data_IF_623715931627
#
_entry.id   IF_623715931627
#
_cell.length_a   1.000
_cell.length_b   1.000
_cell.length_c   1.000
_cell.angle_alpha   90.00
_cell.angle_beta   90.00
_cell.angle_gamma   90.00
#
_symmetry.space_group_name_H-M   'P 1'
#
loop_
_entity.id
_entity.type
_entity.pdbx_description
1 polymer ?
#
# COMPACT_ATOMS: atom_id res chain seq x y z
N UNK A 1 -42.61 9.26 64.79
CA UNK A 1 -42.04 9.74 65.51
C UNK A 1 -40.95 8.00 66.48
N UNK A 2 -40.21 8.17 66.38
CA UNK A 2 -38.76 7.16 67.05
C UNK A 2 -38.41 6.01 66.54
N UNK A 3 -37.49 5.98 65.56
CA UNK A 3 -36.37 5.11 65.75
C UNK A 3 -35.65 4.94 67.17
N UNK A 4 -35.11 3.50 67.29
CA UNK A 4 -33.55 3.20 67.74
C UNK A 4 -32.92 2.12 66.78
N UNK A 5 -31.71 2.15 66.07
CA UNK A 5 -30.20 2.33 66.78
C UNK A 5 -29.74 1.00 67.16
N UNK A 6 -28.98 0.81 66.46
CA UNK A 6 -27.53 -0.16 66.31
C UNK A 6 -27.51 -0.93 67.52
N UNK A 7 -26.53 -2.19 66.51
CA UNK A 7 -25.18 -2.41 66.73
C UNK A 7 -24.74 -3.98 66.49
N UNK A 8 -23.80 -3.66 65.36
CA UNK A 8 -22.21 -4.78 65.38
C UNK A 8 -22.32 -6.25 65.29
N UNK A 9 -21.67 -6.46 64.69
CA UNK A 9 -20.57 -7.41 64.17
C UNK A 9 -20.15 -9.28 64.54
N UNK A 10 -19.96 -9.96 63.59
CA UNK A 10 -19.20 -11.23 64.14
C UNK A 10 -19.56 -12.22 64.70
N UNK A 11 -19.71 -13.26 64.01
CA UNK A 11 -18.56 -14.60 63.58
C UNK A 11 -18.98 -15.55 62.90
N UNK A 12 -18.35 -16.23 62.23
CA UNK A 12 -17.94 -16.86 61.23
C UNK A 12 -19.13 -18.85 61.29
N UNK A 13 -19.08 -19.01 60.25
CA UNK A 13 -18.94 -20.42 60.03
C UNK A 13 -19.18 -21.13 58.61
N UNK A 14 -17.95 -22.00 57.99
CA UNK A 14 -17.50 -22.77 57.03
C UNK A 14 -18.70 -23.71 57.44
N UNK A 15 -19.99 -24.33 56.27
CA UNK A 15 -20.05 -25.60 55.78
C UNK A 15 -20.15 -25.80 54.29
N UNK A 16 -19.59 -27.01 54.68
CA UNK A 16 -19.11 -27.75 53.23
C UNK A 16 -20.82 -28.28 52.82
N UNK A 17 -20.92 -28.05 51.35
CA UNK A 17 -21.61 -29.02 50.26
C UNK A 17 -22.29 -30.27 51.03
N UNK A 18 -23.43 -30.69 50.50
CA UNK A 18 -24.25 -31.89 50.18
C UNK A 18 -25.43 -31.54 49.22
N UNK A 19 -25.12 -32.75 47.98
CA UNK A 19 -25.83 -32.59 46.77
C UNK A 19 -26.80 -33.40 46.33
N UNK A 20 -27.47 -33.28 45.82
CA UNK A 20 -28.50 -34.26 45.06
C UNK A 20 -28.98 -33.69 43.40
N UNK A 21 -28.70 -34.50 42.41
CA UNK A 21 -29.22 -35.16 41.43
C UNK A 21 -29.89 -34.40 40.36
N UNK A 22 -28.81 -34.44 39.54
CA UNK A 22 -28.99 -35.59 37.66
C UNK A 22 -30.21 -34.36 36.93
N UNK A 23 -29.79 -33.68 36.25
CA UNK A 23 -30.44 -33.37 34.86
C UNK A 23 -29.67 -33.38 33.58
N UNK A 24 -29.67 -34.41 33.01
CA UNK A 24 -28.96 -35.00 31.85
C UNK A 24 -29.04 -33.66 30.64
N UNK A 25 -28.64 -32.73 30.49
CA UNK A 25 -28.81 -31.76 29.49
C UNK A 25 -28.40 -32.11 27.74
N UNK A 26 -29.21 -32.68 27.44
CA UNK A 26 -28.04 -33.23 26.07
C UNK A 26 -27.56 -32.31 24.75
N UNK A 27 -26.55 -32.48 24.66
CA UNK A 27 -25.46 -31.99 23.60
C UNK A 27 -26.53 -31.39 22.32
N UNK A 28 -26.54 -30.44 22.31
CA UNK A 28 -26.87 -30.26 20.53
C UNK A 28 -26.02 -29.16 19.98
N UNK A 29 -25.40 -29.84 19.42
CA UNK A 29 -23.79 -29.11 18.55
C UNK A 29 -24.43 -28.44 17.10
N UNK A 30 -25.14 -27.06 17.71
CA UNK A 30 -25.12 -26.42 16.56
C UNK A 30 -24.17 -25.19 17.04
N UNK A 31 -23.31 -24.75 17.19
CA UNK A 31 -21.97 -23.66 17.10
C UNK A 31 -22.19 -22.88 15.70
N UNK A 32 -23.37 -21.96 16.40
CA UNK A 32 -23.39 -20.84 15.32
C UNK A 32 -22.34 -20.32 15.03
N UNK A 33 -21.87 -19.83 13.57
CA UNK A 33 -20.44 -18.79 13.43
C UNK A 33 -20.58 -17.66 13.90
N UNK A 34 -22.02 -17.20 14.53
CA UNK A 34 -22.49 -16.01 14.74
C UNK A 34 -21.65 -15.30 16.04
N UNK A 35 -21.59 -16.50 17.19
CA UNK A 35 -20.80 -16.11 18.50
C UNK A 35 -19.36 -15.31 18.20
N UNK A 36 -18.31 -16.08 16.89
CA UNK A 36 -16.65 -15.58 16.92
C UNK A 36 -16.78 -13.94 16.14
N UNK A 37 -18.29 -13.86 15.61
CA UNK A 37 -18.15 -12.25 14.93
C UNK A 37 -18.22 -11.22 16.01
N UNK A 38 -19.59 -11.53 16.93
CA UNK A 38 -19.71 -10.31 18.02
C UNK A 38 -18.83 -10.48 19.13
N UNK A 39 -17.95 -11.38 18.78
CA UNK A 39 -16.60 -11.13 20.24
C UNK A 39 -15.71 -10.11 20.31
N UNK A 40 -15.68 -9.60 18.81
CA UNK A 40 -14.41 -8.43 18.28
C UNK A 40 -15.37 -7.54 18.68
N UNK A 41 -16.19 -7.32 19.72
CA UNK A 41 -16.21 -5.81 20.02
C UNK A 41 -15.16 -4.92 20.59
N UNK A 42 -14.98 -4.18 20.04
CA UNK A 42 -13.60 -3.08 20.22
C UNK A 42 -14.16 -2.56 21.61
N UNK A 43 -13.49 -2.73 22.77
CA UNK A 43 -14.10 -2.41 24.17
C UNK A 43 -13.58 -1.29 23.91
N UNK A 44 -14.92 -0.47 23.75
CA UNK A 44 -14.76 1.48 23.66
C UNK A 44 -14.32 2.34 24.65
N UNK A 45 -13.88 1.67 25.68
CA UNK A 45 -14.32 2.03 27.32
C UNK A 45 -12.52 2.09 27.34
N UNK A 46 -11.64 2.09 26.86
CA UNK A 46 -10.42 3.20 27.55
C UNK A 46 -10.49 4.44 27.75
N UNK A 47 -11.11 5.32 28.80
CA UNK A 47 -10.49 6.34 28.70
C UNK A 47 -8.85 6.15 28.81
N UNK A 48 -8.83 7.06 27.86
CA UNK A 48 -7.40 7.26 26.64
C UNK A 48 -6.78 8.13 27.24
N UNK A 49 -6.42 8.27 28.71
CA UNK A 49 -5.67 9.22 29.35
C UNK A 49 -4.24 9.20 28.91
N UNK A 50 -3.09 10.65 28.66
CA UNK A 50 -2.31 10.28 27.96
C UNK A 50 -1.20 9.68 28.41
N UNK A 51 -0.15 9.15 27.95
CA UNK A 51 1.08 8.42 28.38
C UNK A 51 1.61 9.51 29.67
N UNK A 52 1.19 8.59 31.04
CA UNK A 52 1.86 9.39 32.04
C UNK A 52 2.93 10.11 31.82
N UNK A 53 3.18 11.02 32.21
CA UNK A 53 4.25 12.48 32.13
C UNK A 53 4.03 13.59 30.59
N UNK A 54 3.11 12.94 29.81
CA UNK A 54 3.13 14.40 28.41
C UNK A 54 2.89 15.25 28.81
N UNK A 55 3.43 16.39 28.22
CA UNK A 55 2.61 17.43 28.34
C UNK A 55 1.60 17.79 27.22
N UNK A 56 0.67 18.41 27.95
CA UNK A 56 -0.67 19.10 26.89
C UNK A 56 -0.55 19.25 25.50
N UNK A 57 0.75 20.83 25.32
CA UNK A 57 1.15 21.62 24.26
C UNK A 57 1.92 20.39 23.22
N UNK A 58 2.72 19.58 23.83
CA UNK A 58 3.36 18.17 22.97
C UNK A 58 2.28 17.55 22.71
N UNK A 59 1.13 17.22 23.47
CA UNK A 59 0.00 15.92 22.66
C UNK A 59 -0.41 16.76 21.77
N UNK A 60 -0.76 18.07 22.04
CA UNK A 60 -2.00 18.94 21.00
C UNK A 60 -1.28 19.17 19.79
N UNK A 61 0.31 19.32 20.03
CA UNK A 61 1.11 19.78 19.06
C UNK A 61 1.47 18.07 18.13
N UNK A 62 1.19 16.94 18.60
CA UNK A 62 0.84 15.67 18.02
C UNK A 62 -0.18 15.55 17.08
N UNK A 63 -1.14 15.71 17.62
CA UNK A 63 -2.67 15.52 17.27
C UNK A 63 -2.65 16.51 16.40
N UNK A 64 -2.42 17.59 16.39
CA UNK A 64 -2.63 18.77 15.06
C UNK A 64 -1.67 18.13 13.51
N UNK A 65 -0.50 17.61 14.15
CA UNK A 65 0.37 16.89 13.14
C UNK A 65 -0.21 16.06 12.62
N UNK A 66 -0.56 14.78 13.20
CA UNK A 66 -1.30 14.03 12.39
C UNK A 66 -2.41 14.16 12.14
N UNK A 67 -3.19 15.14 12.19
CA UNK A 67 -4.76 15.36 11.65
C UNK A 67 -4.30 16.03 10.27
N UNK A 68 -3.33 17.06 10.02
CA UNK A 68 -2.48 17.46 8.90
C UNK A 68 -2.40 16.25 8.24
N UNK A 69 -1.44 15.25 8.42
CA UNK A 69 -0.99 14.20 7.81
C UNK A 69 -2.28 13.78 6.88
N UNK A 70 -3.59 12.87 7.97
CA UNK A 70 -4.62 12.17 7.39
C UNK A 70 -5.28 12.73 6.52
N UNK A 71 -5.24 14.51 7.10
CA UNK A 71 -6.26 15.44 6.29
C UNK A 71 -5.61 15.03 4.47
N UNK A 72 -4.06 15.20 4.53
CA UNK A 72 -3.58 15.76 2.91
C UNK A 72 -3.27 14.11 2.74
N UNK A 73 -3.55 13.25 2.95
CA UNK A 73 -2.63 12.33 2.85
C UNK A 73 -2.74 11.85 1.37
N UNK A 74 -3.84 11.84 0.67
CA UNK A 74 -3.93 11.80 -1.15
C UNK A 74 -2.62 12.73 -1.75
N UNK A 75 -2.49 13.92 -1.66
CA UNK A 75 -1.70 14.40 -1.88
C UNK A 75 -0.65 14.10 -1.53
N UNK A 76 0.13 13.84 -0.46
CA UNK A 76 1.30 13.21 -0.40
C UNK A 76 1.40 11.93 -0.49
N UNK A 77 1.00 10.72 -0.89
CA UNK A 77 1.03 9.62 -1.62
C UNK A 77 1.32 9.84 -3.01
N UNK A 78 0.42 11.21 -4.06
CA UNK A 78 0.28 11.33 -4.77
C UNK A 78 1.79 12.43 -5.37
N UNK A 79 2.02 12.94 -4.19
CA UNK A 79 3.78 13.49 -4.40
C UNK A 79 4.36 12.84 -4.31
N UNK A 80 4.45 11.77 -3.38
CA UNK A 80 5.38 10.29 -3.36
C UNK A 80 5.45 9.75 -4.41
N UNK A 81 4.83 9.49 -5.39
CA UNK A 81 4.39 9.08 -6.38
C UNK A 81 5.03 9.65 -7.53
N UNK A 82 4.86 11.11 -7.42
CA UNK A 82 4.92 11.84 -8.72
C UNK A 82 6.62 11.74 -8.97
N UNK A 83 7.04 11.54 -7.59
CA UNK A 83 8.97 11.50 -6.97
C UNK A 83 9.31 10.50 -7.21
N UNK A 84 8.44 9.30 -7.39
CA UNK A 84 8.86 8.09 -7.76
C UNK A 84 8.98 7.12 -8.97
N UNK A 85 8.00 8.48 -10.31
CA UNK A 85 8.05 7.76 -11.11
C UNK A 85 8.65 8.85 -12.31
N UNK A 86 9.18 9.97 -11.62
CA UNK A 86 9.89 11.39 -12.35
C UNK A 86 11.23 10.81 -12.37
N UNK A 87 11.96 10.27 -10.98
CA UNK A 87 12.97 10.31 -11.04
C UNK A 87 13.86 9.11 -11.96
N UNK A 88 13.20 7.67 -12.47
CA UNK A 88 13.24 6.80 -13.10
C UNK A 88 13.24 7.38 -14.73
N UNK A 89 12.56 8.33 -14.93
CA UNK A 89 12.30 8.68 -16.64
C UNK A 89 13.69 10.02 -16.35
N UNK A 90 13.52 10.72 -15.52
CA UNK A 90 15.24 11.64 -15.50
C UNK A 90 16.01 11.01 -15.80
N UNK A 91 16.74 9.79 -15.04
CA UNK A 91 17.90 8.79 -15.48
C UNK A 91 18.64 9.16 -16.71
N UNK A 92 17.99 8.83 -17.95
CA UNK A 92 18.80 9.08 -19.21
C UNK A 92 18.54 10.46 -20.00
N UNK A 93 17.99 11.41 -19.46
CA UNK A 93 18.18 13.03 -19.51
C UNK A 93 19.40 12.54 -19.15
N UNK A 94 19.84 12.60 -17.74
CA UNK A 94 21.01 12.87 -16.48
C UNK A 94 21.98 12.06 -17.57
N UNK A 95 21.67 11.17 -18.24
CA UNK A 95 22.76 10.66 -18.78
C UNK A 95 23.26 10.83 -20.15
N UNK A 96 22.03 11.60 -20.83
CA UNK A 96 22.52 12.30 -21.92
C UNK A 96 22.92 13.75 -22.23
N UNK A 97 22.95 14.94 -20.79
CA UNK A 97 23.45 15.30 -20.79
C UNK A 97 24.92 15.53 -19.74
N UNK A 98 25.72 14.47 -19.60
CA UNK A 98 26.72 14.06 -19.51
C UNK A 98 26.88 13.76 -17.88
N UNK A 99 25.81 13.90 -17.21
CA UNK A 99 25.53 13.90 -15.60
C UNK A 99 25.25 12.40 -14.78
N UNK A 100 26.41 11.82 -15.60
CA UNK A 100 26.74 10.07 -15.60
C UNK A 100 26.42 9.86 -13.78
N UNK A 101 27.09 10.50 -12.98
CA UNK A 101 27.29 9.88 -11.45
C UNK A 101 25.67 10.10 -10.90
N UNK A 102 25.02 11.53 -11.25
CA UNK A 102 23.56 11.31 -10.92
C UNK A 102 22.73 10.21 -11.29
N UNK A 103 22.50 10.12 -12.52
CA UNK A 103 22.27 8.82 -13.09
C UNK A 103 22.31 7.85 -12.26
N UNK A 104 23.60 7.22 -11.80
CA UNK A 104 23.80 6.05 -11.69
C UNK A 104 23.24 6.08 -10.06
N UNK A 105 23.44 7.23 -9.15
CA UNK A 105 22.23 6.65 -7.86
C UNK A 105 20.81 6.53 -8.51
N UNK A 106 20.41 7.45 -9.31
CA UNK A 106 18.99 6.71 -9.55
C UNK A 106 19.08 5.16 -10.28
N UNK A 107 19.80 4.79 -11.17
CA UNK A 107 19.87 3.46 -11.46
C UNK A 107 19.89 2.35 -10.44
N UNK A 108 21.14 2.90 -9.05
CA UNK A 108 21.21 2.07 -7.87
C UNK A 108 20.55 1.85 -7.22
N UNK A 109 19.53 3.04 -6.99
CA UNK A 109 18.17 2.77 -6.37
C UNK A 109 17.21 2.09 -6.88
N UNK A 110 16.80 2.01 -7.86
CA UNK A 110 15.57 1.76 -7.92
C UNK A 110 16.02 0.28 -8.89
N UNK A 111 17.39 -0.60 -8.49
CA UNK A 111 17.35 -1.57 -8.61
C UNK A 111 17.00 -2.57 -7.82
N UNK A 112 16.45 -1.83 -6.74
CA UNK A 112 15.79 -2.80 -5.33
C UNK A 112 14.64 -3.02 -5.83
N UNK A 113 14.12 -2.43 -6.60
CA UNK A 113 12.54 -2.35 -7.36
C UNK A 113 12.21 -2.83 -8.51
N UNK A 114 13.17 -2.40 -9.52
CA UNK A 114 13.23 -3.58 -10.50
C UNK A 114 14.83 -3.97 -11.41
N UNK A 115 14.90 -4.82 -11.60
CA UNK A 115 15.76 -5.60 -12.23
C UNK A 115 16.38 -4.65 -13.72
N UNK A 116 15.73 -4.00 -13.94
CA UNK A 116 16.15 -2.83 -15.48
C UNK A 116 16.99 -3.66 -16.49
N UNK A 117 16.20 -4.79 -16.66
CA UNK A 117 16.75 -5.09 -17.78
C UNK A 117 16.49 -3.95 -18.87
N UNK A 118 17.65 -3.93 -20.23
CA UNK A 118 18.00 -3.41 -21.29
C UNK A 118 16.64 -3.82 -22.19
N UNK A 119 16.27 -5.04 -22.46
CA UNK A 119 15.16 -5.84 -23.29
C UNK A 119 14.02 -5.00 -23.46
N UNK A 120 13.87 -4.89 -22.14
CA UNK A 120 12.43 -4.74 -20.68
C UNK A 120 12.29 -3.09 -20.36
N UNK A 121 12.70 -2.34 -20.88
CA UNK A 121 13.10 -0.85 -20.26
C UNK A 121 13.13 -0.26 -21.76
N UNK A 122 11.95 1.00 -21.27
CA UNK A 122 12.13 2.16 -22.53
C UNK A 122 13.27 2.98 -22.49
N UNK A 123 14.09 3.14 -23.85
CA UNK A 123 14.83 4.30 -24.13
C UNK A 123 14.76 5.25 -24.75
N UNK A 124 15.58 6.50 -23.75
CA UNK A 124 15.02 7.76 -24.00
C UNK A 124 16.45 8.61 -24.46
N UNK A 125 16.29 9.75 -25.21
CA UNK A 125 17.65 10.32 -26.08
C UNK A 125 18.38 9.33 -26.92
N UNK A 126 17.45 8.71 -27.96
CA UNK A 126 17.61 7.78 -28.75
C UNK A 126 16.91 7.90 -29.76
N UNK A 127 16.50 7.02 -31.37
CA UNK A 127 16.09 7.37 -32.44
C UNK A 127 14.81 6.52 -31.91
N UNK A 128 14.61 5.01 -31.27
CA UNK A 128 13.68 3.72 -30.57
C UNK A 128 13.41 4.06 -29.27
N UNK A 129 12.14 3.69 -28.73
CA UNK A 129 11.84 3.98 -27.57
C UNK A 129 12.04 1.99 -26.74
N UNK A 130 12.61 1.29 -27.79
CA UNK A 130 12.35 -0.22 -27.45
C UNK A 130 13.56 -0.83 -28.18
N UNK A 131 14.08 -2.21 -27.88
CA UNK A 131 15.31 -2.83 -28.68
C UNK A 131 15.32 -4.15 -27.68
N UNK A 132 15.05 -5.13 -28.94
CA UNK A 132 15.35 -6.54 -28.27
C UNK A 132 17.09 -7.12 -27.94
N UNK A 133 17.56 -7.47 -27.07
CA UNK A 133 18.76 -7.67 -27.17
C UNK A 133 19.61 -8.42 -28.03
N UNK A 134 19.30 -8.85 -29.78
CA UNK A 134 19.96 -8.58 -30.62
C UNK A 134 20.50 -7.41 -31.28
N UNK A 135 19.30 -6.57 -30.96
CA UNK A 135 19.17 -5.42 -31.67
C UNK A 135 20.40 -4.25 -31.03
N UNK A 136 20.45 -4.65 -29.70
CA UNK A 136 21.46 -4.14 -28.62
C UNK A 136 22.94 -4.35 -29.57
N UNK A 137 22.80 -5.49 -29.10
CA UNK A 137 24.47 -6.08 -29.61
C UNK A 137 24.66 -6.10 -31.13
N UNK A 138 23.52 -5.83 -32.20
CA UNK A 138 24.26 -5.63 -33.55
C UNK A 138 24.35 -3.80 -33.65
N UNK A 139 23.71 -3.23 -32.86
CA UNK A 139 23.41 -1.71 -32.96
C UNK A 139 25.15 -0.92 -32.18
N UNK A 140 25.39 -1.75 -31.29
CA UNK A 140 26.35 -1.14 -30.43
C UNK A 140 27.49 -2.49 -30.45
N UNK A 141 27.60 -3.35 -31.04
CA UNK A 141 28.99 -4.37 -31.03
C UNK A 141 29.27 -4.64 -29.64
N UNK A 142 28.30 -4.88 -28.54
CA UNK A 142 28.69 -4.77 -26.87
C UNK A 142 27.71 -6.48 -27.02
N UNK A 143 28.12 -6.90 -26.28
CA UNK A 143 27.46 -8.09 -25.48
C UNK A 143 26.70 -7.80 -24.51
N UNK A 144 24.99 -7.33 -24.45
CA UNK A 144 24.87 -6.49 -23.57
C UNK A 144 24.81 -6.97 -22.37
N UNK A 145 24.82 -6.93 -20.68
CA UNK A 145 24.59 -7.15 -19.76
C UNK A 145 23.06 -6.76 -19.30
N UNK A 146 22.38 -7.13 -18.13
CA UNK A 146 21.36 -6.81 -17.60
C UNK A 146 22.13 -5.12 -16.90
N UNK A 147 23.14 -5.08 -16.76
CA UNK A 147 23.97 -3.17 -15.82
C UNK A 147 23.77 -2.55 -17.33
N UNK A 148 24.05 -2.91 -18.50
CA UNK A 148 24.06 -2.01 -19.79
C UNK A 148 22.95 -0.45 -19.58
N UNK A 149 23.43 0.48 -19.43
CA UNK A 149 22.61 1.62 -19.76
C UNK A 149 22.76 2.25 -20.78
N UNK A 150 22.55 1.87 -22.22
CA UNK A 150 22.27 2.77 -23.33
C UNK A 150 24.26 3.35 -23.64
N UNK A 151 23.59 4.34 -24.57
CA UNK A 151 24.97 4.45 -25.59
C UNK A 151 23.69 5.92 -26.31
N UNK A 152 25.43 7.00 -26.53
CA UNK A 152 24.79 7.78 -27.88
C UNK A 152 23.63 7.32 -28.92
N UNK A 153 24.33 6.59 -29.68
CA UNK A 153 23.65 5.67 -30.45
C UNK A 153 22.46 5.31 -30.50
N UNK A 154 21.52 4.67 -29.61
CA UNK A 154 20.75 3.93 -29.10
C UNK A 154 20.05 4.97 -28.50
N UNK A 155 20.37 5.76 -27.44
CA UNK A 155 19.78 6.34 -26.34
C UNK A 155 20.04 5.74 -24.65
N UNK A 156 19.20 6.02 -23.71
CA UNK A 156 19.40 5.38 -22.35
C UNK A 156 18.83 4.59 -21.94
N UNK A 157 18.58 3.52 -21.49
CA UNK A 157 17.23 2.74 -20.84
C UNK A 157 16.85 3.72 -19.70
N UNK A 158 15.27 3.73 -19.24
CA UNK A 158 14.93 4.97 -18.17
C UNK A 158 15.22 3.27 -17.01
N UNK A 159 15.25 4.11 -15.61
CA UNK A 159 15.45 3.65 -14.46
C UNK A 159 14.85 1.86 -14.01
N UNK A 160 13.91 1.95 -14.77
CA UNK A 160 12.93 0.65 -14.29
C UNK A 160 12.42 0.16 -15.53
N UNK A 161 11.78 -0.82 -15.80
CA UNK A 161 11.02 -1.52 -16.67
C UNK A 161 9.72 -1.15 -17.27
N UNK A 162 9.46 -1.49 -18.60
CA UNK A 162 7.91 -0.75 -19.60
C UNK A 162 7.00 -1.24 -18.39
N UNK A 163 6.86 -2.71 -17.96
CA UNK A 163 5.77 -3.11 -16.74
C UNK A 163 5.93 -2.23 -15.76
N UNK A 164 6.98 -1.66 -14.95
CA UNK A 164 6.40 -1.08 -14.01
C UNK A 164 6.05 0.49 -14.37
N UNK A 165 6.82 0.87 -15.32
CA UNK A 165 6.50 1.96 -16.04
C UNK A 165 5.18 2.12 -16.27
N UNK A 166 4.36 1.32 -16.94
CA UNK A 166 3.17 1.29 -16.83
C UNK A 166 1.93 1.28 -15.39
N UNK A 167 2.47 0.00 -15.09
CA UNK A 167 2.14 -0.15 -13.73
C UNK A 167 1.61 1.43 -12.47
N UNK A 168 3.18 2.06 -12.09
CA UNK A 168 3.46 2.86 -11.36
C UNK A 168 2.27 4.35 -12.14
N UNK A 169 2.40 4.45 -12.90
CA UNK A 169 1.89 5.47 -13.92
C UNK A 169 0.67 5.68 -14.06
N UNK A 170 -0.04 4.32 -14.00
CA UNK A 170 -1.49 3.68 -14.02
C UNK A 170 -1.67 4.34 -12.66
N UNK A 171 -0.92 4.10 -11.51
CA UNK A 171 -1.31 4.00 -10.02
C UNK A 171 -1.27 5.86 -9.92
N UNK A 172 -0.52 6.32 -10.53
CA UNK A 172 -0.14 7.73 -10.08
C UNK A 172 -1.92 8.63 -10.94
N UNK A 173 -1.83 8.22 -11.87
CA UNK A 173 -3.21 8.47 -12.92
C UNK A 173 -4.46 8.26 -11.92
N UNK A 174 -4.59 7.29 -11.58
CA UNK A 174 -5.86 6.96 -10.72
C UNK A 174 -5.97 7.22 -9.24
N UNK A 175 -4.86 8.06 -9.21
CA UNK A 175 -4.84 8.81 -8.06
C UNK A 175 -5.46 10.22 -7.72
N UNK A 176 -4.32 10.87 -8.94
CA UNK A 176 -5.01 12.29 -9.69
C UNK A 176 -6.82 12.12 -10.24
N UNK A 177 -6.97 10.86 -10.82
CA UNK A 177 -8.45 11.26 -10.86
C UNK A 177 -9.58 10.85 -10.11
N UNK A 178 -9.05 9.90 -8.93
CA UNK A 178 -9.99 9.90 -7.53
C UNK A 178 -9.63 11.22 -6.51
N UNK A 179 -8.52 12.04 -6.85
CA UNK A 179 -8.34 13.78 -6.03
C UNK A 179 -9.42 14.31 -7.11
N UNK A 180 -9.80 14.29 -8.47
CA UNK A 180 -10.61 15.33 -9.44
C UNK A 180 -11.89 14.86 -9.13
N UNK A 181 -12.13 13.62 -8.98
CA UNK A 181 -13.65 13.10 -8.21
C UNK A 181 -13.93 13.02 -7.08
N UNK A 182 -12.94 14.12 -6.00
CA UNK A 182 -13.69 14.58 -4.74
C UNK A 182 -13.48 13.12 -3.95
N UNK A 183 -12.81 12.33 -3.64
CA UNK A 183 -12.74 11.39 -3.31
C UNK A 183 -13.74 10.42 -2.82
N UNK A 184 -14.52 10.37 -3.99
CA UNK A 184 -15.60 9.88 -3.94
C UNK A 184 -16.08 8.29 -4.60
N UNK A 185 -14.66 7.99 -5.34
CA UNK A 185 -14.96 6.76 -6.29
C UNK A 185 -15.66 5.48 -5.40
N UNK A 186 -15.77 4.64 -5.85
CA UNK A 186 -16.30 3.23 -5.56
C UNK A 186 -15.01 2.23 -5.13
N UNK A 187 -14.99 1.22 -4.15
CA UNK A 187 -13.62 0.92 -3.86
C UNK A 187 -14.43 -0.45 -4.50
N UNK A 188 -13.27 -0.89 -5.26
CA UNK A 188 -13.22 -2.10 -6.12
C UNK A 188 -13.11 -3.45 -5.54
N UNK A 189 -14.17 -4.00 -5.55
CA UNK A 189 -13.66 -5.42 -4.69
C UNK A 189 -13.07 -6.65 -5.20
N UNK A 190 -12.13 -7.13 -4.32
CA UNK A 190 -11.47 -7.83 -4.45
C UNK A 190 -11.52 -9.12 -5.52
N UNK A 191 -12.48 -9.70 -6.07
CA UNK A 191 -12.87 -10.37 -6.71
C UNK A 191 -13.13 -9.40 -8.18
N UNK A 192 -12.92 -8.62 -8.41
CA UNK A 192 -12.91 -8.14 -9.77
C UNK A 192 -11.63 -7.45 -9.94
N UNK A 193 -11.04 -7.33 -8.63
CA UNK A 193 -9.09 -6.78 -9.06
C UNK A 193 -8.71 -7.94 -9.51
N UNK A 194 -8.96 -9.42 -8.62
CA UNK A 194 -8.55 -10.23 -9.76
C UNK A 194 -8.09 -10.59 -11.14
N UNK A 195 -9.19 -9.66 -11.92
CA UNK A 195 -9.51 -9.61 -13.45
C UNK A 195 -8.39 -8.94 -13.68
N UNK A 196 -8.01 -7.76 -13.23
CA UNK A 196 -7.10 -6.67 -13.23
C UNK A 196 -5.46 -7.32 -13.28
N UNK A 197 -5.97 -8.41 -12.26
CA UNK A 197 -3.97 -9.14 -12.16
C UNK A 197 -3.97 -9.69 -12.61
N UNK A 198 -4.72 -10.70 -13.26
CA UNK A 198 -4.69 -12.06 -13.87
C UNK A 198 -3.91 -12.27 -15.48
N UNK A 199 -4.10 -10.49 -16.23
CA UNK A 199 -3.08 -11.04 -17.54
C UNK A 199 -1.64 -10.97 -17.33
N UNK A 200 -1.51 -9.76 -16.31
CA UNK A 200 -0.13 -9.79 -15.79
C UNK A 200 0.61 -11.40 -14.96
N UNK A 201 0.05 -11.81 -14.40
CA UNK A 201 0.23 -13.36 -13.44
C UNK A 201 -0.02 -13.80 -14.71
N UNK A 202 -0.92 -14.34 -15.74
CA UNK A 202 -0.46 -14.82 -16.96
C UNK A 202 0.68 -14.43 -17.74
N UNK A 203 0.62 -13.07 -17.81
CA UNK A 203 1.79 -12.95 -19.24
C UNK A 203 3.14 -13.03 -18.39
N UNK A 204 3.73 -12.73 -16.99
CA UNK A 204 4.58 -13.35 -16.31
C UNK A 204 5.14 -14.55 -15.99
N UNK A 205 3.55 -16.06 -15.82
CA UNK A 205 4.56 -17.05 -15.76
C UNK A 205 4.42 -17.78 -17.13
N UNK A 206 4.01 -17.41 -17.90
CA UNK A 206 4.55 -17.71 -19.54
C UNK A 206 5.74 -17.50 -20.01
N UNK A 207 6.14 -16.28 -19.67
CA UNK A 207 7.32 -15.69 -19.79
C UNK A 207 8.52 -16.27 -18.96
N UNK A 208 8.39 -16.66 -17.22
CA UNK A 208 9.30 -17.68 -16.89
C UNK A 208 9.45 -19.14 -17.04
N UNK A 209 8.28 -19.19 -17.57
CA UNK A 209 8.32 -20.92 -17.94
C UNK A 209 8.96 -20.89 -19.67
N UNK A 210 9.57 -20.17 -20.46
CA UNK A 210 10.40 -19.86 -21.24
C UNK A 210 9.23 -20.40 -22.69
N UNK A 211 8.06 -20.21 -22.13
CA UNK A 211 7.13 -20.69 -23.29
C UNK A 211 7.00 -19.57 -24.42
N UNK A 212 7.44 -18.01 -23.99
CA UNK A 212 7.32 -16.83 -25.00
C UNK A 212 8.15 -15.56 -24.51
N UNK A 213 8.61 -14.67 -25.05
CA UNK A 213 8.71 -13.38 -24.37
C UNK A 213 7.23 -12.81 -24.50
N UNK A 214 7.57 -11.49 -23.80
CA UNK A 214 6.18 -10.95 -23.54
C UNK A 214 6.94 -9.44 -24.59
N UNK A 215 6.23 -9.08 -25.41
CA UNK A 215 6.15 -7.62 -25.96
C UNK A 215 6.40 -6.74 -25.20
N UNK A 216 6.59 -5.33 -25.44
CA UNK A 216 6.75 -4.50 -24.85
C UNK A 216 5.03 -3.89 -24.98
N UNK A 217 4.15 -3.93 -25.68
CA UNK A 217 3.22 -3.39 -25.46
C UNK A 217 2.08 -4.71 -24.64
N UNK A 218 2.31 -5.92 -24.61
CA UNK A 218 1.78 -6.66 -23.37
C UNK A 218 2.06 -6.36 -21.97
N UNK A 219 3.19 -5.96 -21.81
CA UNK A 219 4.28 -5.51 -20.79
C UNK A 219 3.53 -4.25 -20.22
N UNK A 220 3.09 -3.13 -21.07
CA UNK A 220 2.50 -1.73 -20.79
C UNK A 220 1.24 -2.31 -20.50
N UNK A 221 0.77 -3.17 -21.24
CA UNK A 221 -1.10 -3.21 -21.11
C UNK A 221 -1.11 -4.17 -19.93
N UNK A 222 -0.31 -5.34 -19.73
CA UNK A 222 -0.83 -6.05 -18.21
C UNK A 222 -0.23 -5.18 -17.17
N UNK A 223 1.02 -3.97 -17.40
CA UNK A 223 1.15 -3.68 -16.56
C UNK A 223 0.21 -2.14 -15.80
N UNK A 224 -0.57 -1.63 -16.92
CA UNK A 224 -0.99 -0.57 -16.99
C UNK A 224 -2.62 -0.90 -15.92
N UNK A 225 -2.65 -2.05 -16.53
CA UNK A 225 -4.54 -2.92 -15.81
C UNK A 225 -4.10 -3.27 -14.45
N UNK A 226 -2.85 -3.69 -14.24
CA UNK A 226 -2.78 -4.21 -12.75
C UNK A 226 -2.70 -2.98 -12.22
N UNK A 227 -1.87 -1.70 -12.38
CA UNK A 227 -1.78 -0.47 -11.57
C UNK A 227 -3.17 0.43 -11.33
N UNK A 228 -3.91 0.19 -12.59
CA UNK A 228 -5.19 0.42 -12.14
C UNK A 228 -6.38 0.08 -11.29
N UNK A 229 -6.06 -1.07 -11.23
CA UNK A 229 -6.98 -2.32 -10.35
C UNK A 229 -5.99 -1.82 -9.01
N UNK A 230 -5.28 -1.85 -8.66
CA UNK A 230 -4.38 -1.51 -7.42
C UNK A 230 -4.80 0.00 -6.88
N UNK A 231 -4.41 0.44 -7.82
CA UNK A 231 -5.09 2.59 -7.54
C UNK A 231 -6.95 2.18 -7.06
N UNK A 232 -7.56 1.39 -7.86
CA UNK A 232 -8.90 1.41 -7.52
C UNK A 232 -9.32 0.58 -6.49
N UNK A 233 -8.42 -0.07 -6.14
CA UNK A 233 -8.67 -1.19 -4.72
C UNK A 233 -8.08 -0.42 -3.69
N UNK A 234 -7.07 -0.18 -3.85
CA UNK A 234 -6.32 1.12 -2.28
C UNK A 234 -6.90 1.99 -2.18
N UNK A 235 -7.27 2.78 -3.06
CA UNK A 235 -6.86 4.31 -2.53
C UNK A 235 -8.41 4.36 -2.26
N UNK A 236 -9.64 4.43 -1.96
CA UNK A 236 -10.89 4.50 -1.94
C UNK A 236 -10.84 3.57 -0.48
N UNK A 237 -10.28 2.78 -0.27
CA UNK A 237 -9.90 1.82 1.04
C UNK A 237 -9.47 2.54 2.23
N UNK A 238 -7.94 3.34 1.42
CA UNK A 238 -7.32 4.38 2.77
C UNK A 238 -7.84 5.23 2.56
N UNK A 239 -8.80 6.26 1.77
CA UNK A 239 -9.47 7.40 2.16
C UNK A 239 -10.62 6.97 2.97
N UNK A 240 -10.89 6.00 3.50
CA UNK A 240 -11.99 5.54 4.55
C UNK A 240 -11.05 5.15 5.62
N UNK A 241 -10.65 5.13 5.99
CA UNK A 241 -9.46 4.63 6.82
C UNK A 241 -9.21 6.35 7.01
N UNK A 242 -8.47 6.71 6.56
CA UNK A 242 -8.09 8.35 6.93
C UNK A 242 -9.05 9.04 7.82
N UNK A 243 -10.69 8.96 6.70
CA UNK A 243 -11.52 9.73 7.10
C UNK A 243 -11.52 9.77 8.80
N UNK A 244 -11.93 8.03 8.99
CA UNK A 244 -12.21 7.47 10.56
C UNK A 244 -10.69 8.11 11.60
N UNK A 245 -9.54 7.97 11.34
CA UNK A 245 -8.17 8.49 11.93
C UNK A 245 -8.67 10.59 12.05
N UNK A 246 -9.14 10.84 11.21
CA UNK A 246 -9.47 12.20 11.13
C UNK A 246 -10.41 12.39 11.86
N UNK A 247 -11.23 11.98 11.76
CA UNK A 247 -12.55 12.29 13.13
C UNK A 247 -12.05 12.01 14.56
N UNK A 248 -11.19 11.10 14.67
CA UNK A 248 -11.00 9.96 16.07
C UNK A 248 -9.86 11.53 16.84
N UNK A 249 -8.80 12.38 15.64
CA UNK A 249 -7.87 12.92 15.68
C UNK A 249 -8.37 14.10 16.18
N UNK A 250 -9.63 14.68 15.05
CA UNK A 250 -10.50 15.53 15.45
C UNK A 250 -10.98 15.79 16.80
N UNK A 251 -11.45 14.52 17.06
CA UNK A 251 -12.51 14.58 18.71
C UNK A 251 -10.79 14.68 19.47
N UNK A 252 -10.02 14.16 19.55
CA UNK A 252 -8.94 14.23 20.70
C UNK A 252 -8.72 14.93 20.91
N UNK A 253 -7.85 16.52 19.86
CA UNK A 253 -8.02 17.92 20.05
C UNK A 253 -8.85 18.73 20.67
N UNK A 254 -10.13 18.00 20.79
CA UNK A 254 -11.01 19.13 21.73
C UNK A 254 -10.37 18.84 23.07
N UNK A 255 -9.98 17.40 23.19
CA UNK A 255 -9.99 16.74 24.89
C UNK A 255 -8.63 17.65 25.51
N UNK A 256 -8.29 17.93 24.63
CA UNK A 256 -6.43 18.73 24.99
C UNK A 256 -6.10 20.01 24.74
#
# INVERSE_FOLDING_TARGET
>A
MRMPSCCRRFAGRKTDYCGSSNGKRKTNSRLSWNHWVNGMGYASDREHDPPPGMDAGVERTIVTIGLGVVRHWLLIVTMALIVFVSLPLMAPFLMASGRQEMAQVIYNVYRVTCHQEPARSFFVAGPRLTYTWSEIETMTDLRPTSAYLGSPQIGYKMAYCERDTATYLAMLLGGLVIGLLGRRAPRLPLRLYVLFVLPMAVDGLTQLSGLRESTWLLRVLTGGLFGLGTAWLLYPALDDIMRQMAKDLSTRLTQV
#
